data_IF_340218091523
#
_entry.id   IF_340218091523
#
_cell.length_a   1.000
_cell.length_b   1.000
_cell.length_c   1.000
_cell.angle_alpha   90.00
_cell.angle_beta   90.00
_cell.angle_gamma   90.00
#
_symmetry.space_group_name_H-M   'P 1'
#
loop_
_entity.id
_entity.type
_entity.pdbx_description
1 polymer ?
#
# COMPACT_ATOMS: atom_id res chain seq x y z
N UNK A 1 1.41 15.65 -21.55
CA UNK A 1 0.16 14.97 -21.54
C UNK A 1 -0.66 14.67 -20.05
N UNK A 2 0.10 14.27 -19.25
CA UNK A 2 -0.93 13.86 -17.66
C UNK A 2 -0.98 15.20 -16.43
N UNK A 3 -0.49 16.36 -17.01
CA UNK A 3 -0.53 17.02 -15.81
C UNK A 3 -1.61 17.83 -15.14
N UNK A 4 -2.75 17.92 -16.31
CA UNK A 4 -4.12 18.56 -15.88
C UNK A 4 -4.62 17.23 -15.06
N UNK A 5 -4.78 15.69 -15.78
CA UNK A 5 -4.83 14.47 -15.14
C UNK A 5 -4.48 14.52 -13.44
N UNK A 6 -3.33 13.80 -13.92
CA UNK A 6 -2.43 14.48 -12.14
C UNK A 6 -2.90 15.22 -11.31
N UNK A 7 -3.19 16.34 -11.61
CA UNK A 7 -3.67 17.54 -10.24
C UNK A 7 -5.33 16.74 -9.91
N UNK A 8 -5.69 16.64 -10.97
CA UNK A 8 -7.53 16.25 -10.65
C UNK A 8 -7.38 15.15 -9.66
N UNK A 9 -6.60 14.04 -10.26
CA UNK A 9 -6.63 12.80 -9.44
C UNK A 9 -5.97 12.45 -8.38
N UNK A 10 -4.96 13.21 -8.08
CA UNK A 10 -4.14 13.57 -6.65
C UNK A 10 -5.24 14.23 -5.04
N UNK A 11 -6.87 14.82 -5.80
CA UNK A 11 -7.45 15.34 -4.93
C UNK A 11 -8.16 14.35 -4.09
N UNK A 12 -8.23 12.98 -4.29
CA UNK A 12 -9.33 12.12 -4.05
C UNK A 12 -7.82 11.09 -3.21
N UNK A 13 -6.96 10.97 -3.77
CA UNK A 13 -6.00 10.36 -2.65
C UNK A 13 -5.40 10.77 -1.31
N UNK A 14 -5.56 9.61 -0.55
CA UNK A 14 -4.80 9.72 0.89
C UNK A 14 -3.72 8.73 0.71
N UNK A 15 -2.69 8.82 1.50
CA UNK A 15 -1.28 7.85 1.75
C UNK A 15 -2.14 7.04 2.94
N UNK A 16 -1.54 5.59 2.76
CA UNK A 16 -1.74 4.90 3.76
C UNK A 16 -0.37 4.70 4.17
N UNK A 17 -0.03 5.00 5.69
CA UNK A 17 1.59 5.23 6.26
C UNK A 17 1.25 4.65 7.53
N UNK A 18 2.62 3.74 7.61
CA UNK A 18 2.62 2.68 8.42
C UNK A 18 3.93 2.77 9.52
N UNK A 19 3.93 2.70 10.76
CA UNK A 19 5.28 2.90 11.66
C UNK A 19 5.29 1.23 11.93
N UNK A 20 6.50 0.34 11.90
CA UNK A 20 6.91 -0.50 12.16
C UNK A 20 7.88 -0.97 12.57
N UNK A 21 7.75 -1.74 14.02
CA UNK A 21 8.79 -2.36 15.09
C UNK A 21 9.40 -3.23 14.97
N UNK A 22 10.35 -3.45 15.29
CA UNK A 22 10.87 -5.14 15.04
C UNK A 22 11.24 -5.02 16.55
N UNK A 23 11.62 -6.50 17.18
CA UNK A 23 11.92 -6.84 18.88
C UNK A 23 13.36 -6.56 18.67
N UNK A 24 13.67 -6.17 19.30
CA UNK A 24 15.32 -5.70 19.38
C UNK A 24 15.90 -5.01 18.84
N UNK A 25 15.34 -3.62 17.93
CA UNK A 25 15.55 -2.64 17.24
C UNK A 25 14.78 -1.23 17.82
N UNK A 26 15.69 -0.39 17.73
CA UNK A 26 15.24 0.90 18.21
C UNK A 26 15.02 1.83 16.92
N UNK A 27 15.18 0.77 15.26
CA UNK A 27 14.87 1.78 14.62
C UNK A 27 13.45 1.55 14.15
N UNK A 28 12.42 2.39 13.87
CA UNK A 28 11.02 2.31 12.91
C UNK A 28 11.05 2.24 11.32
N UNK A 29 11.01 1.41 11.22
CA UNK A 29 10.77 0.83 9.43
C UNK A 29 9.61 1.40 9.60
N UNK A 30 8.79 1.74 7.57
CA UNK A 30 7.76 2.38 7.61
C UNK A 30 7.37 1.71 6.22
N UNK A 31 6.17 1.25 6.10
CA UNK A 31 5.35 1.05 5.26
C UNK A 31 4.35 2.09 4.23
N UNK A 32 4.61 2.33 3.17
CA UNK A 32 3.71 2.81 2.40
C UNK A 32 2.61 2.05 1.06
N UNK A 33 1.41 2.80 1.46
CA UNK A 33 0.70 2.60 -0.06
C UNK A 33 -0.48 3.87 0.03
N UNK A 34 -1.43 3.57 -1.09
CA UNK A 34 -2.10 4.77 -2.04
C UNK A 34 -3.75 4.39 -1.09
N UNK A 35 -4.26 5.20 -0.86
CA UNK A 35 -5.96 4.90 -1.00
C UNK A 35 -6.88 5.72 -1.59
N UNK A 36 -7.53 5.99 -2.52
CA UNK A 36 -8.48 6.14 -3.20
C UNK A 36 -9.98 6.92 -1.99
N UNK A 37 -10.40 7.85 -1.82
CA UNK A 37 -11.62 8.46 -1.74
C UNK A 37 -12.60 8.21 -2.39
N UNK A 38 -13.32 7.56 -2.04
CA UNK A 38 -14.78 7.31 -3.48
C UNK A 38 -16.24 8.18 -2.83
N UNK A 39 -16.02 8.46 -1.83
CA UNK A 39 -17.86 9.44 -1.59
C UNK A 39 -17.20 10.37 -0.50
N UNK A 40 -18.07 11.10 0.35
CA UNK A 40 -18.39 12.13 1.38
C UNK A 40 -18.56 11.07 2.49
N UNK A 41 -19.40 9.79 1.99
CA UNK A 41 -19.50 8.74 3.48
C UNK A 41 -18.35 7.61 3.59
N UNK A 42 -17.54 8.15 3.73
CA UNK A 42 -16.03 7.87 4.01
C UNK A 42 -15.33 6.38 3.84
N UNK A 43 -16.00 6.00 2.46
CA UNK A 43 -15.29 4.67 1.56
C UNK A 43 -14.19 5.04 1.08
N UNK A 44 -13.97 4.11 1.33
CA UNK A 44 -12.32 4.20 0.71
C UNK A 44 -11.97 2.70 -0.37
N UNK A 45 -11.40 2.90 -1.67
CA UNK A 45 -10.55 1.79 -2.07
C UNK A 45 -9.08 1.94 -2.10
N UNK A 46 -8.61 0.68 -1.84
CA UNK A 46 -7.44 0.12 -1.69
C UNK A 46 -7.09 -1.13 -2.12
N UNK A 47 -5.98 -0.86 -2.22
CA UNK A 47 -5.45 -2.92 -2.11
C UNK A 47 -5.66 -3.81 -1.00
N UNK A 48 -6.06 -5.26 -1.20
CA UNK A 48 -6.31 -5.74 -0.03
C UNK A 48 -5.20 -6.46 1.12
N UNK A 49 -3.83 -6.23 0.48
CA UNK A 49 -2.80 -6.24 1.02
C UNK A 49 -2.57 -5.31 2.26
N UNK A 50 -2.79 -4.36 1.93
CA UNK A 50 -3.04 -2.81 2.52
C UNK A 50 -3.41 -2.53 3.34
N UNK A 51 -5.33 -3.27 3.39
CA UNK A 51 -6.33 -3.20 3.89
C UNK A 51 -6.40 -4.42 5.34
N UNK A 52 -5.30 -5.31 4.87
CA UNK A 52 -5.05 -6.50 6.01
C UNK A 52 -4.03 -6.07 6.99
N UNK A 53 -3.17 -5.00 6.72
CA UNK A 53 -2.36 -4.22 7.79
C UNK A 53 -3.27 -3.52 8.52
N UNK A 54 -4.42 -3.06 8.53
CA UNK A 54 -5.01 -2.57 9.79
C UNK A 54 -6.11 -3.69 10.67
N UNK A 55 -6.20 -4.76 10.07
CA UNK A 55 -6.22 -6.11 11.03
C UNK A 55 -4.76 -6.59 11.62
N UNK A 56 -3.79 -6.29 11.07
CA UNK A 56 -2.81 -7.14 11.61
C UNK A 56 -2.31 -5.86 13.01
N UNK A 57 -2.20 -4.30 12.65
CA UNK A 57 -2.13 -3.62 13.09
C UNK A 57 -2.63 -3.91 14.78
N UNK A 58 -4.35 -4.23 14.72
CA UNK A 58 -5.17 -4.43 15.74
C UNK A 58 -4.35 -5.35 17.06
N UNK A 59 -4.27 -6.61 16.23
CA UNK A 59 -3.87 -7.80 16.73
C UNK A 59 -2.36 -7.58 17.35
N UNK A 60 -1.62 -6.79 16.68
CA UNK A 60 -0.13 -6.66 17.03
C UNK A 60 -0.13 -5.73 18.18
N UNK A 61 -0.54 -4.68 18.28
CA UNK A 61 -1.20 -3.48 19.56
C UNK A 61 -1.55 -4.91 20.53
N UNK A 62 -2.61 -5.50 20.58
CA UNK A 62 -3.10 -6.45 21.70
C UNK A 62 -2.23 -6.73 22.18
N UNK A 63 -1.44 -7.90 21.54
CA UNK A 63 -0.19 -9.07 21.70
C UNK A 63 0.97 -7.99 22.24
N UNK A 64 1.47 -7.05 21.67
CA UNK A 64 2.09 -6.37 22.37
C UNK A 64 2.31 -5.91 23.65
N UNK A 65 0.81 -5.28 24.12
CA UNK A 65 0.27 -5.31 25.55
C UNK A 65 0.91 -6.27 26.24
N UNK A 66 0.11 -7.58 25.73
CA UNK A 66 0.38 -8.72 26.75
C UNK A 66 1.93 -9.29 26.91
N UNK A 67 2.71 -8.65 25.77
CA UNK A 67 4.05 -9.28 25.67
C UNK A 67 4.75 -8.50 26.87
N UNK A 68 4.74 -7.15 26.82
CA UNK A 68 5.03 -5.87 27.46
C UNK A 68 5.01 -5.99 28.85
N UNK A 69 3.65 -6.32 28.93
CA UNK A 69 2.99 -6.73 30.87
C UNK A 69 3.92 -7.72 31.01
N UNK A 70 4.09 -8.88 30.41
CA UNK A 70 4.40 -10.23 30.85
C UNK A 70 6.28 -10.19 31.59
N UNK A 71 6.90 -9.43 30.51
CA UNK A 71 8.90 -8.87 30.23
C UNK A 71 8.75 -8.06 31.26
N UNK A 72 8.33 -7.28 31.22
CA UNK A 72 8.12 -6.01 33.12
C UNK A 72 7.60 -6.95 34.11
N UNK A 73 7.33 -8.28 34.29
CA UNK A 73 7.48 -8.58 35.20
C UNK A 73 8.31 -10.01 35.45
N UNK A 74 9.59 -10.16 34.49
CA UNK A 74 10.12 -11.16 34.66
C UNK A 74 11.85 -10.37 35.49
N UNK A 75 12.16 -11.22 36.12
CA UNK A 75 13.09 -11.46 37.03
C UNK A 75 14.79 -11.55 36.31
N UNK A 76 14.88 -12.14 35.52
CA UNK A 76 16.03 -12.38 34.92
C UNK A 76 15.97 -12.85 33.59
N UNK A 77 16.81 -12.92 32.47
CA UNK A 77 16.40 -13.42 31.30
C UNK A 77 16.21 -14.43 30.48
N UNK A 78 16.33 -15.72 31.35
CA UNK A 78 15.83 -16.78 31.16
C UNK A 78 14.14 -16.96 30.71
N UNK A 79 13.44 -15.97 31.74
CA UNK A 79 12.33 -15.86 31.96
C UNK A 79 11.93 -15.13 30.54
N UNK A 80 12.33 -13.67 30.24
CA UNK A 80 12.12 -13.60 29.18
C UNK A 80 12.42 -14.18 27.76
N UNK A 81 13.18 -15.11 27.53
CA UNK A 81 13.56 -16.14 26.97
C UNK A 81 12.05 -17.30 26.45
N UNK A 82 11.92 -17.04 27.50
CA UNK A 82 10.58 -18.30 27.57
C UNK A 82 9.56 -17.56 27.29
N UNK A 83 9.18 -16.27 26.94
CA UNK A 83 7.90 -15.76 27.19
C UNK A 83 8.33 -15.53 25.48
N UNK A 84 9.30 -15.24 24.87
CA UNK A 84 9.76 -14.78 23.54
C UNK A 84 9.13 -15.78 22.57
N UNK A 85 9.84 -17.25 23.00
CA UNK A 85 9.57 -18.21 22.47
C UNK A 85 7.66 -18.68 22.70
N UNK A 86 6.96 -18.60 23.57
CA UNK A 86 5.64 -18.37 23.72
C UNK A 86 4.91 -17.73 22.82
N UNK A 87 5.21 -16.40 22.62
CA UNK A 87 4.58 -15.73 21.48
C UNK A 87 5.99 -15.75 20.08
N UNK A 88 6.37 -16.63 19.80
CA UNK A 88 6.98 -16.69 18.75
C UNK A 88 7.98 -15.53 18.06
N UNK A 89 8.90 -15.00 18.88
CA UNK A 89 9.35 -13.44 18.92
C UNK A 89 10.60 -14.19 18.80
N UNK A 90 11.12 -13.37 17.24
CA UNK A 90 12.40 -13.51 16.61
C UNK A 90 13.49 -12.19 16.59
N UNK A 91 14.34 -12.31 16.51
CA UNK A 91 15.32 -10.77 16.49
C UNK A 91 14.82 -10.02 15.37
N UNK A 92 14.15 -10.58 13.95
CA UNK A 92 13.52 -9.36 12.80
C UNK A 92 11.84 -9.79 13.08
N UNK A 93 11.04 -10.27 13.95
CA UNK A 93 9.61 -10.44 13.97
C UNK A 93 9.12 -8.57 14.19
N UNK A 94 8.73 -8.07 13.62
CA UNK A 94 7.75 -7.40 13.61
C UNK A 94 6.25 -7.09 14.65
N UNK A 95 6.92 -6.72 16.21
CA UNK A 95 5.77 -6.25 17.53
C UNK A 95 5.11 -5.36 17.16
N UNK A 96 5.20 -4.71 16.68
CA UNK A 96 4.40 -3.02 17.26
C UNK A 96 4.23 -2.98 15.67
N UNK A 97 3.13 -2.20 15.17
CA UNK A 97 2.90 -1.27 14.22
C UNK A 97 1.87 0.01 14.53
N UNK A 98 1.84 1.15 14.01
CA UNK A 98 0.94 1.83 14.02
C UNK A 98 0.51 2.91 12.85
N UNK A 99 -0.75 2.02 12.04
CA UNK A 99 -1.26 3.36 11.46
C UNK A 99 -1.17 4.70 11.43
N UNK A 100 -1.24 5.51 10.56
CA UNK A 100 -1.26 6.85 10.52
C UNK A 100 -1.97 7.36 9.43
N UNK A 101 -3.32 7.92 9.60
CA UNK A 101 -4.18 8.43 8.49
C UNK A 101 -4.26 9.81 8.54
N UNK A 102 -4.66 10.35 7.06
CA UNK A 102 -4.20 11.83 7.32
C UNK A 102 -5.38 12.83 7.44
N UNK A 103 -6.11 12.29 8.41
CA UNK A 103 -7.59 13.26 9.17
C UNK A 103 -7.66 13.31 10.98
N UNK A 104 -8.76 14.11 10.98
CA UNK A 104 -8.85 14.48 12.61
C UNK A 104 -9.75 13.21 12.98
N UNK A 105 -9.47 12.53 14.06
CA UNK A 105 -10.15 11.58 14.85
C UNK A 105 -10.93 11.86 15.70
N UNK A 106 -12.54 12.05 15.11
CA UNK A 106 -12.83 12.63 16.73
C UNK A 106 -14.35 11.81 17.40
N UNK A 107 -13.19 11.21 18.77
CA UNK A 107 -14.08 10.12 19.32
C UNK A 107 -13.69 8.64 19.12
N UNK A 108 -13.75 7.97 19.29
CA UNK A 108 -14.05 6.15 19.01
C UNK A 108 -14.06 6.08 17.32
N UNK A 109 -13.29 5.28 16.32
CA UNK A 109 -13.37 4.94 15.28
C UNK A 109 -13.38 3.69 14.90
N UNK A 110 -14.52 3.41 14.42
CA UNK A 110 -15.12 1.71 13.60
C UNK A 110 -14.43 1.85 12.09
N UNK A 111 -13.86 0.76 11.72
CA UNK A 111 -13.60 0.54 10.54
C UNK A 111 -14.08 -0.72 10.11
N UNK A 112 -14.49 -0.61 8.76
CA UNK A 112 -15.26 -1.68 8.51
C UNK A 112 -14.44 -2.07 7.20
N UNK A 113 -14.00 -3.38 7.16
CA UNK A 113 -12.96 -3.58 5.71
C UNK A 113 -13.75 -4.99 5.38
N UNK A 114 -13.61 -5.00 4.02
CA UNK A 114 -14.82 -5.68 2.87
C UNK A 114 -13.84 -6.08 2.13
N UNK A 115 -12.85 -7.49 2.05
CA UNK A 115 -11.83 -7.75 0.79
C UNK A 115 -12.72 -8.71 0.10
N UNK A 116 -12.21 -8.26 -1.17
CA UNK A 116 -12.51 -8.80 -2.67
C UNK A 116 -11.88 -10.73 -2.53
N UNK A 117 -12.67 -11.44 -2.56
CA UNK A 117 -12.32 -12.84 -2.36
C UNK A 117 -11.34 -13.47 -3.13
N UNK A 118 -10.99 -12.80 -4.12
CA UNK A 118 -9.66 -13.63 -5.16
C UNK A 118 -8.62 -12.27 -5.39
N UNK A 119 -8.98 -11.14 -5.96
CA UNK A 119 -8.42 -10.19 -6.20
C UNK A 119 -7.84 -9.37 -5.06
N UNK A 120 -7.11 -8.57 -5.36
CA UNK A 120 -6.33 -7.74 -4.47
C UNK A 120 -7.12 -6.61 -4.63
N UNK A 121 -7.94 -6.96 -4.23
CA UNK A 121 -9.35 -5.07 -3.55
C UNK A 121 -9.21 -4.94 -2.38
N UNK A 122 -10.15 -3.96 -1.79
CA UNK A 122 -10.68 -3.91 -0.37
C UNK A 122 -11.42 -2.63 -0.27
N UNK A 123 -12.65 -2.22 0.44
CA UNK A 123 -13.09 -1.34 0.83
C UNK A 123 -13.11 -1.73 2.27
N UNK A 124 -12.68 0.01 2.19
CA UNK A 124 -12.18 0.21 3.79
C UNK A 124 -13.64 1.30 4.22
N UNK A 125 -14.59 1.51 5.53
CA UNK A 125 -15.08 2.47 5.36
C UNK A 125 -15.00 3.06 7.25
N UNK A 126 -14.56 4.47 7.64
CA UNK A 126 -14.03 4.38 8.57
C UNK A 126 -15.31 5.64 9.16
N UNK A 127 -16.40 5.15 9.76
CA UNK A 127 -16.75 6.02 10.70
C UNK A 127 -16.32 7.25 11.66
N UNK A 128 -17.34 8.13 11.83
CA UNK A 128 -16.92 9.29 12.48
C UNK A 128 -15.31 10.18 12.56
N UNK A 129 -15.34 10.12 10.78
CA UNK A 129 -14.21 10.68 9.98
C UNK A 129 -14.46 11.90 9.20
N UNK A 130 -14.33 12.71 8.92
CA UNK A 130 -14.73 13.92 8.58
C UNK A 130 -13.30 13.81 6.68
N UNK A 131 -13.87 12.64 6.03
CA UNK A 131 -13.06 13.09 4.71
C UNK A 131 -13.89 14.02 4.02
N UNK A 132 -12.81 14.82 3.80
CA UNK A 132 -13.20 16.21 2.50
C UNK A 132 -12.11 15.88 1.65
N UNK A 133 -12.33 15.72 0.53
CA UNK A 133 -12.33 15.91 -0.54
C UNK A 133 -12.89 16.83 -1.64
N UNK A 134 -11.58 17.52 -2.25
CA UNK A 134 -12.37 18.45 -3.45
C UNK A 134 -13.16 17.69 -4.68
N UNK A 135 -12.45 16.48 -4.57
CA UNK A 135 -13.23 15.75 -6.28
C UNK A 135 -13.51 13.94 -5.90
N UNK A 136 -14.39 13.40 -6.57
CA UNK A 136 -14.26 12.28 -6.12
C UNK A 136 -13.72 11.87 -7.96
N UNK A 137 -13.41 9.89 -7.39
CA UNK A 137 -12.94 9.74 -8.83
C UNK A 137 -14.21 9.33 -9.54
N UNK A 138 -13.55 8.77 -11.07
CA UNK A 138 -14.95 8.81 -11.87
C UNK A 138 -14.08 7.44 -12.84
N UNK A 139 -14.44 6.43 -12.64
CA UNK A 139 -14.01 4.90 -13.31
C UNK A 139 -14.41 4.92 -14.34
N UNK A 140 -13.42 4.38 -15.58
CA UNK A 140 -14.29 4.33 -16.97
C UNK A 140 -15.05 2.89 -17.22
N UNK A 141 -16.28 2.63 -17.87
CA UNK A 141 -16.76 1.53 -17.78
C UNK A 141 -16.45 0.90 -19.05
N UNK A 142 -15.20 1.78 -19.98
CA UNK A 142 -15.13 0.84 -21.32
C UNK A 142 -13.72 0.14 -20.80
N UNK A 143 -13.13 -0.72 -21.50
CA UNK A 143 -11.79 -1.70 -21.16
C UNK A 143 -10.87 -0.69 -21.97
N UNK A 144 -9.95 -0.74 -21.54
CA UNK A 144 -8.48 -0.49 -21.28
C UNK A 144 -7.96 -1.04 -23.02
N UNK A 145 -7.25 -0.41 -23.74
CA UNK A 145 -6.97 -0.87 -25.02
C UNK A 145 -5.33 -1.43 -24.89
N UNK A 146 -4.63 -2.30 -25.38
CA UNK A 146 -3.09 -2.64 -25.98
C UNK A 146 -3.09 -1.05 -26.36
N UNK A 147 -1.52 -1.03 -26.09
CA UNK A 147 -1.13 0.36 -26.48
C UNK A 147 -1.82 1.89 -25.85
N UNK A 148 -2.69 1.77 -25.43
CA UNK A 148 -3.21 2.53 -24.61
C UNK A 148 -2.66 3.36 -23.66
N UNK A 149 -2.36 5.11 -23.51
CA UNK A 149 -1.32 5.66 -22.95
C UNK A 149 -1.98 5.56 -21.65
N UNK A 150 -1.82 5.39 -20.32
CA UNK A 150 -2.10 5.74 -18.92
C UNK A 150 -0.92 5.97 -17.96
N UNK A 151 -1.34 6.85 -16.84
CA UNK A 151 -0.69 7.21 -15.61
C UNK A 151 -1.20 6.50 -14.88
N UNK A 152 -0.35 6.07 -13.55
CA UNK A 152 -0.37 5.92 -12.19
C UNK A 152 0.44 6.93 -11.43
N UNK A 153 -0.61 7.16 -10.22
CA UNK A 153 -0.24 7.78 -9.43
C UNK A 153 -0.26 6.97 -8.00
N UNK A 154 0.57 7.42 -6.99
CA UNK A 154 0.51 7.03 -5.36
C UNK A 154 1.77 7.59 -4.66
N UNK A 155 1.69 7.37 -3.36
CA UNK A 155 2.40 8.06 -2.59
C UNK A 155 3.69 6.80 -2.57
N UNK A 156 4.85 7.19 -3.16
CA UNK A 156 5.99 6.65 -3.51
C UNK A 156 7.72 7.15 -2.28
N UNK A 157 8.33 6.31 -2.34
CA UNK A 157 9.06 6.69 -1.92
C UNK A 157 9.45 7.81 -0.90
N UNK A 158 9.43 7.48 1.01
CA UNK A 158 8.95 8.43 1.65
C UNK A 158 10.91 8.52 1.60
N UNK A 159 11.47 10.36 1.66
CA UNK A 159 12.52 10.31 2.02
C UNK A 159 13.06 11.02 3.50
N UNK A 160 11.47 10.93 4.36
CA UNK A 160 11.34 10.95 5.67
C UNK A 160 11.34 9.87 6.62
N UNK A 161 12.62 9.85 7.88
CA UNK A 161 11.77 9.02 9.24
C UNK A 161 10.55 9.60 9.57
N UNK A 162 9.55 9.25 9.48
CA UNK A 162 8.64 10.21 10.10
C UNK A 162 8.29 9.29 11.36
N UNK A 163 8.55 8.22 12.14
CA UNK A 163 8.36 7.37 13.02
C UNK A 163 9.36 7.45 14.40
N UNK A 164 9.10 7.65 15.31
CA UNK A 164 9.52 7.37 16.29
C UNK A 164 9.08 6.18 17.68
N UNK A 165 9.65 5.34 18.38
CA UNK A 165 9.14 4.66 19.37
C UNK A 165 9.01 6.06 20.83
N UNK A 166 7.75 6.31 21.36
CA UNK A 166 7.47 6.91 22.51
C UNK A 166 7.78 5.46 24.13
N UNK A 167 8.72 5.52 24.44
CA UNK A 167 8.70 4.91 25.62
C UNK A 167 7.62 5.21 27.13
N UNK A 168 7.19 6.51 26.86
CA UNK A 168 6.33 6.97 27.22
C UNK A 168 4.77 6.71 27.13
N UNK A 169 4.60 6.36 25.80
CA UNK A 169 3.71 5.89 25.41
C UNK A 169 3.37 4.22 24.99
N UNK A 170 4.57 3.59 25.15
CA UNK A 170 4.75 2.73 24.92
C UNK A 170 3.81 2.03 23.25
N UNK A 171 4.51 3.11 22.05
CA UNK A 171 3.86 2.99 21.00
C UNK A 171 4.69 4.05 19.88
N UNK A 172 4.56 3.51 18.78
CA UNK A 172 5.22 4.09 17.53
C UNK A 172 4.33 5.31 17.47
N UNK A 173 5.02 6.59 17.36
CA UNK A 173 4.31 8.05 16.86
C UNK A 173 4.92 8.73 15.77
N UNK A 174 4.45 9.64 15.65
CA UNK A 174 4.79 10.50 14.23
C UNK A 174 5.28 11.31 15.05
N UNK A 175 6.93 12.09 14.26
CA UNK A 175 7.81 12.74 14.72
C UNK A 175 7.39 14.22 14.90
N UNK A 176 7.33 15.25 15.88
CA UNK A 176 6.59 16.08 15.62
C UNK A 176 6.98 17.35 15.12
N UNK A 177 7.91 17.36 14.45
CA UNK A 177 8.81 18.24 13.55
C UNK A 177 9.01 18.33 12.09
N UNK A 178 8.32 17.19 11.59
CA UNK A 178 8.02 16.86 10.31
C UNK A 178 6.86 17.45 9.77
N UNK A 179 7.19 18.51 8.98
CA UNK A 179 5.71 18.51 8.06
C UNK A 179 5.90 17.62 6.76
N UNK A 180 4.93 16.39 7.14
CA UNK A 180 4.72 15.03 6.01
C UNK A 180 4.54 15.51 4.89
N UNK A 181 5.80 16.02 3.98
CA UNK A 181 4.92 16.34 2.53
C UNK A 181 4.83 14.60 2.15
N UNK A 182 4.12 13.86 1.72
CA UNK A 182 3.63 12.71 1.23
C UNK A 182 4.17 12.92 -0.53
N UNK A 183 5.51 12.73 -1.11
CA UNK A 183 5.02 13.19 -2.70
C UNK A 183 4.63 12.39 -3.04
N UNK A 184 3.53 12.92 -3.91
CA UNK A 184 2.63 12.57 -5.31
C UNK A 184 3.94 11.32 -6.55
N UNK A 185 3.73 10.42 -6.80
CA UNK A 185 4.87 9.41 -7.66
C UNK A 185 4.22 9.42 -8.79
N UNK A 186 4.07 10.36 -10.09
CA UNK A 186 3.11 9.95 -11.28
C UNK A 186 4.07 8.79 -12.36
N UNK A 187 3.67 7.94 -12.52
CA UNK A 187 4.34 7.26 -13.72
C UNK A 187 3.61 6.77 -15.03
N UNK A 188 4.01 7.56 -16.01
CA UNK A 188 3.78 7.39 -17.29
C UNK A 188 4.01 6.07 -17.68
N UNK A 189 2.87 5.17 -18.71
CA UNK A 189 3.14 3.94 -19.57
C UNK A 189 2.14 3.68 -20.74
N UNK A 190 2.21 2.58 -21.14
CA UNK A 190 1.29 1.89 -22.11
C UNK A 190 0.29 0.85 -21.28
N UNK A 191 -0.67 0.42 -21.79
CA UNK A 191 -1.37 -0.93 -21.16
C UNK A 191 -0.51 -1.96 -22.85
N UNK A 192 0.27 -3.08 -22.18
CA UNK A 192 1.15 -4.03 -22.57
C UNK A 192 0.23 -4.98 -22.92
N UNK A 193 -0.76 -5.90 -22.19
CA UNK A 193 -1.85 -6.93 -21.73
C UNK A 193 -2.45 -6.83 -21.10
N UNK A 194 -3.82 -7.43 -22.16
CA UNK A 194 -4.86 -7.92 -21.00
C UNK A 194 -5.19 -9.46 -20.51
N UNK A 195 -5.50 -9.61 -18.86
CA UNK A 195 -5.58 -10.44 -18.22
C UNK A 195 -6.66 -10.75 -18.32
N UNK A 196 -7.23 -11.92 -18.85
CA UNK A 196 -8.76 -12.29 -18.65
C UNK A 196 -8.98 -13.36 -17.47
N UNK A 197 -10.37 -13.57 -17.04
CA UNK A 197 -10.66 -14.09 -16.08
C UNK A 197 -10.94 -15.79 -16.74
N UNK A 198 -11.54 -16.60 -16.09
CA UNK A 198 -11.86 -18.10 -16.94
C UNK A 198 -12.99 -17.82 -17.71
N UNK A 199 -13.92 -16.96 -17.70
CA UNK A 199 -14.92 -16.40 -18.02
C UNK A 199 -14.88 -15.64 -19.39
N UNK A 200 -13.60 -15.43 -19.59
CA UNK A 200 -13.09 -14.55 -20.72
C UNK A 200 -13.58 -12.88 -20.10
N UNK A 201 -13.69 -12.39 -19.08
CA UNK A 201 -13.89 -11.16 -18.57
C UNK A 201 -12.12 -10.73 -18.01
N UNK A 202 -12.04 -9.48 -18.74
CA UNK A 202 -11.16 -8.45 -18.25
C UNK A 202 -11.02 -8.25 -16.42
N UNK A 203 -9.95 -8.90 -16.25
CA UNK A 203 -9.71 -8.77 -14.59
C UNK A 203 -8.71 -8.03 -14.55
N UNK A 204 -7.65 -8.02 -15.08
CA UNK A 204 -6.94 -7.05 -14.95
C UNK A 204 -6.04 -7.00 -16.46
N UNK A 205 -4.59 -5.95 -16.04
CA UNK A 205 -4.07 -5.31 -17.08
C UNK A 205 -2.62 -5.49 -16.62
N UNK A 206 -1.59 -5.45 -17.82
CA UNK A 206 -0.32 -4.92 -17.63
C UNK A 206 -0.03 -3.75 -18.15
N UNK A 207 0.84 -2.92 -17.48
CA UNK A 207 1.75 -1.76 -17.72
C UNK A 207 2.75 -1.71 -18.53
N UNK A 208 3.22 -0.61 -19.34
CA UNK A 208 4.76 -1.03 -19.45
C UNK A 208 6.11 -0.28 -18.43
N UNK A 209 5.46 0.34 -17.49
CA UNK A 209 6.13 0.74 -16.38
C UNK A 209 5.76 -0.26 -15.02
N UNK A 210 6.81 -0.50 -14.10
CA UNK A 210 6.56 -1.18 -12.72
C UNK A 210 5.73 -0.31 -12.11
N UNK A 211 4.96 -1.35 -10.92
CA UNK A 211 4.16 -0.48 -9.79
C UNK A 211 5.62 -0.29 -8.93
N UNK A 212 6.10 1.00 -8.06
CA UNK A 212 6.88 1.31 -6.94
C UNK A 212 5.70 1.28 -5.78
N UNK A 213 7.22 0.73 -4.74
CA UNK A 213 6.63 0.47 -3.37
C UNK A 213 5.62 2.41 -2.77
N UNK A 214 4.72 1.88 -2.55
CA UNK A 214 3.58 2.82 -1.92
C UNK A 214 2.64 3.20 -3.10
N UNK A 215 2.69 2.44 -4.03
CA UNK A 215 1.67 3.17 -5.50
C UNK A 215 0.60 1.74 -5.37
N UNK A 216 0.83 0.74 -4.96
CA UNK A 216 -0.78 -0.06 -4.77
C UNK A 216 -1.52 0.82 -4.20
N UNK A 217 -2.69 0.48 -4.49
CA UNK A 217 -3.91 1.40 -4.33
C UNK A 217 -3.87 2.02 -5.08
N UNK A 218 -3.17 3.16 -5.75
CA UNK A 218 -3.32 4.21 -6.88
C UNK A 218 -3.79 3.84 -8.02
N UNK A 219 -4.96 4.94 -8.59
CA UNK A 219 -5.25 4.63 -9.58
C UNK A 219 -4.30 4.61 -11.23
N UNK A 220 -5.14 3.88 -11.87
CA UNK A 220 -4.39 4.06 -13.12
C UNK A 220 -5.56 4.48 -14.23
N UNK A 221 -5.20 5.55 -15.08
CA UNK A 221 -5.52 6.95 -15.38
C UNK A 221 -5.63 7.47 -17.18
N UNK A 222 -6.76 7.68 -17.50
CA UNK A 222 -6.36 8.21 -19.15
C UNK A 222 -5.46 9.64 -18.80
N UNK A 223 -4.94 10.13 -20.57
CA UNK A 223 -4.88 11.90 -20.74
C UNK A 223 -5.82 12.72 -19.96
N UNK A 224 -7.37 12.18 -19.80
CA UNK A 224 -8.39 12.92 -19.76
C UNK A 224 -9.21 12.77 -18.50
N UNK A 225 -8.20 11.47 -17.45
CA UNK A 225 -7.82 11.58 -16.33
C UNK A 225 -9.48 10.14 -15.50
N UNK A 226 -9.77 9.65 -16.80
CA UNK A 226 -11.12 9.02 -16.47
C UNK A 226 -9.81 7.38 -15.88
N UNK A 227 -10.21 6.64 -14.69
CA UNK A 227 -9.58 5.48 -13.58
C UNK A 227 -10.02 4.19 -14.67
N UNK A 228 -8.83 3.83 -15.04
CA UNK A 228 -9.44 2.57 -15.72
C UNK A 228 -9.02 1.23 -15.10
N UNK A 229 -8.12 1.39 -14.00
CA UNK A 229 -8.44 1.03 -12.49
C UNK A 229 -7.58 1.07 -11.70
N UNK A 230 -6.69 0.14 -11.24
CA UNK A 230 -5.67 -0.11 -9.83
C UNK A 230 -4.82 -0.26 -9.89
N UNK A 231 -3.35 0.14 -9.45
CA UNK A 231 -2.09 -0.60 -9.81
C UNK A 231 -1.87 -1.66 -8.03
N UNK A 232 -2.15 -2.54 -8.55
CA UNK A 232 -1.64 -3.75 -7.16
C UNK A 232 -0.24 -4.24 -7.05
N UNK A 233 0.47 -4.77 -8.10
CA UNK A 233 1.68 -5.27 -8.06
C UNK A 233 2.16 -5.41 -8.98
N UNK A 234 3.67 -5.36 -9.27
CA UNK A 234 4.83 -5.30 -10.18
C UNK A 234 5.07 -6.79 -10.49
N UNK A 235 5.22 -7.38 -11.53
CA UNK A 235 5.64 -8.68 -12.51
C UNK A 235 6.86 -8.64 -12.74
N UNK A 236 7.62 -9.35 -11.96
CA UNK A 236 9.22 -9.44 -12.87
C UNK A 236 9.04 -10.70 -14.16
N UNK A 237 9.45 -10.23 -15.58
CA UNK A 237 9.45 -11.40 -15.89
C UNK A 237 11.53 -11.42 -16.55
N UNK A 238 11.15 -12.22 -16.77
CA UNK A 238 12.83 -13.02 -16.87
C UNK A 238 13.36 -12.77 -18.68
N UNK A 239 14.18 -12.56 -18.84
CA UNK A 239 14.69 -12.68 -20.30
C UNK A 239 15.30 -13.90 -20.65
N UNK A 240 15.49 -14.32 -19.53
CA UNK A 240 16.14 -16.26 -19.93
C UNK A 240 17.22 -16.13 -20.55
N UNK A 241 18.24 -15.18 -19.92
CA UNK A 241 19.74 -15.25 -20.00
C UNK A 241 20.52 -14.98 -18.88
N UNK A 242 21.75 -15.44 -18.68
CA UNK A 242 22.43 -15.21 -17.39
C UNK A 242 23.60 -14.02 -18.12
N UNK A 243 23.90 -13.01 -16.98
CA UNK A 243 25.11 -12.49 -17.16
C UNK A 243 25.77 -13.01 -16.14
N UNK A 244 27.27 -13.06 -16.63
CA UNK A 244 28.20 -13.09 -16.03
C UNK A 244 29.25 -12.20 -15.47
N UNK A 245 29.73 -11.46 -14.63
CA UNK A 245 30.67 -10.59 -14.79
C UNK A 245 31.50 -10.46 -13.25
N UNK A 246 32.63 -9.24 -13.34
CA UNK A 246 33.21 -8.94 -12.04
C UNK A 246 32.54 -7.78 -11.24
N UNK A 247 32.56 -7.06 -10.76
CA UNK A 247 31.83 -6.22 -10.19
C UNK A 247 33.58 -5.68 -9.11
N UNK A 248 33.86 -4.33 -9.38
CA UNK A 248 34.55 -3.55 -8.05
C UNK A 248 33.76 -3.56 -6.75
N UNK A 249 34.18 -3.67 -5.77
CA UNK A 249 33.34 -3.07 -4.94
C UNK A 249 34.70 -2.61 -3.69
N UNK A 250 35.50 -1.54 -3.59
CA UNK A 250 36.51 -0.97 -3.18
C UNK A 250 37.20 -1.55 -3.80
N UNK A 251 38.62 -2.33 -2.88
CA UNK A 251 39.40 -3.16 -3.48
C UNK A 251 39.10 -4.42 -3.68
N UNK A 252 38.01 -4.83 -3.80
CA UNK A 252 37.72 -6.18 -3.77
C UNK A 252 37.32 -6.38 -4.97
N UNK A 253 37.36 -7.63 -5.91
CA UNK A 253 36.68 -8.11 -6.94
C UNK A 253 35.72 -9.36 -6.34
N UNK A 254 34.37 -8.76 -6.86
CA UNK A 254 33.39 -9.53 -7.01
C UNK A 254 32.77 -10.46 -8.03
N UNK A 255 32.65 -11.69 -7.83
CA UNK A 255 32.17 -11.91 -9.13
C UNK A 255 30.49 -11.77 -8.85
N UNK A 256 29.67 -11.66 -9.70
CA UNK A 256 28.26 -11.65 -9.63
C UNK A 256 27.92 -12.70 -11.19
N UNK A 257 26.74 -12.66 -10.78
CA UNK A 257 25.53 -13.43 -11.74
C UNK A 257 24.43 -13.42 -11.45
N UNK A 258 23.86 -12.89 -12.57
CA UNK A 258 22.32 -12.33 -12.32
C UNK A 258 21.80 -12.66 -13.15
N UNK A 259 20.76 -13.20 -13.66
CA UNK A 259 19.19 -13.25 -14.38
C UNK A 259 18.75 -11.69 -14.85
N UNK A 260 19.05 -11.27 -16.32
CA UNK A 260 17.99 -10.01 -16.61
C UNK A 260 16.70 -10.21 -16.60
N UNK A 261 15.55 -8.78 -15.94
CA UNK A 261 14.84 -8.74 -15.67
C UNK A 261 13.96 -7.77 -16.29
N UNK A 262 12.66 -7.48 -17.23
CA UNK A 262 11.86 -6.64 -17.30
C UNK A 262 10.39 -6.33 -15.95
N UNK A 263 10.50 -5.33 -15.33
CA UNK A 263 9.81 -5.34 -14.73
C UNK A 263 7.87 -4.58 -14.89
N UNK A 264 6.71 -5.15 -14.92
CA UNK A 264 5.45 -4.63 -15.38
C UNK A 264 4.97 -4.24 -14.58
N UNK A 265 3.97 -3.61 -14.47
CA UNK A 265 2.77 -2.93 -13.23
C UNK A 265 1.80 -3.87 -13.88
N UNK A 266 1.24 -4.08 -12.56
CA UNK A 266 -0.06 -5.35 -12.81
C UNK A 266 -1.33 -4.52 -11.86
N UNK A 267 -1.97 -4.14 -12.74
CA UNK A 267 -3.49 -3.50 -12.48
C UNK A 267 -4.80 -4.10 -12.65
N UNK A 268 -5.55 -4.03 -11.50
CA UNK A 268 -7.18 -4.55 -11.34
C UNK A 268 -7.45 -3.13 -11.95
N UNK A 269 -8.48 -3.77 -13.44
CA UNK A 269 -9.48 -3.34 -13.92
C UNK A 269 -10.49 -2.50 -13.14
N UNK A 270 -10.77 -1.38 -13.81
CA UNK A 270 -11.70 -0.58 -13.02
C UNK A 270 -13.30 -1.41 -13.66
N UNK A 271 -13.62 -2.20 -14.77
CA UNK A 271 -14.76 -3.40 -14.43
C UNK A 271 -14.78 -4.07 -13.29
N UNK A 272 -13.83 -4.89 -12.46
CA UNK A 272 -13.60 -5.64 -11.48
C UNK A 272 -13.90 -4.61 -10.04
N UNK A 273 -13.47 -3.31 -9.98
CA UNK A 273 -13.72 -2.60 -9.13
C UNK A 273 -14.98 -2.16 -9.08
N UNK A 274 -15.74 -1.71 -10.45
CA UNK A 274 -17.01 -1.19 -10.12
C UNK A 274 -17.69 -2.50 -9.92
N UNK A 275 -17.92 -3.93 -10.59
CA UNK A 275 -18.58 -4.63 -9.89
C UNK A 275 -18.66 -4.69 -8.67
N UNK A 276 -17.12 -4.91 -7.79
CA UNK A 276 -17.17 -5.02 -6.20
C UNK A 276 -17.82 -4.04 -5.61
N UNK A 277 -17.72 -2.72 -5.93
CA UNK A 277 -18.26 -1.22 -5.36
C UNK A 277 -20.12 -1.76 -5.63
N UNK A 278 -20.37 -2.09 -6.45
CA UNK A 278 -22.34 -2.65 -6.51
C UNK A 278 -22.33 -3.81 -5.81
N UNK A 279 -21.11 -4.82 -5.60
CA UNK A 279 -21.77 -6.02 -5.00
C UNK A 279 -21.89 -5.78 -3.45
N UNK A 280 -21.24 -4.15 -3.25
CA UNK A 280 -21.13 -3.69 -1.65
C UNK A 280 -22.11 -2.83 -1.44
N UNK A 281 -22.56 -1.96 -2.32
CA UNK A 281 -23.54 -0.78 -2.37
C UNK A 281 -22.67 0.54 -2.23
N UNK A 282 -21.52 0.41 -2.53
CA UNK A 282 -21.11 1.81 -2.56
C UNK A 282 -20.97 2.45 -3.63
N UNK A 283 -21.52 4.09 -3.62
CA UNK A 283 -21.94 5.09 -3.76
C UNK A 283 -20.07 5.42 -4.93
N UNK A 284 -20.51 5.29 -6.15
CA UNK A 284 -19.08 6.00 -6.90
C UNK A 284 -19.71 6.72 -8.46
N UNK A 285 -18.94 7.17 -9.16
CA UNK A 285 -18.87 7.72 -10.33
C UNK A 285 -17.96 6.96 -11.23
N UNK A 286 -18.95 6.92 -12.29
CA UNK A 286 -18.23 6.17 -14.06
C UNK A 286 -18.74 6.84 -14.93
N UNK A 287 -18.06 7.17 -16.26
CA UNK A 287 -18.44 7.12 -17.20
C UNK A 287 -17.73 6.11 -18.39
#
# INVERSE_FOLDING_TARGET
>A
MYKKSIKENSKFLIPFVEGLKYYGSNKIEHALGTMIVLNDKGDILTCKHIAEEFIRNDKLGVMYGQLMSEINNCKNKDEINNILKKYNIKDDSVVLTNINLPFEINGSVDINIKMHKYLDIALINISNVNIKVDKYPIFAKELPLQGQSVCKLGFAFPEYDFFEYSKKLENIVMKKDIVASFPLFPMDGIVTRLIMDENNNLSMFETSTPGIRGQSGGPVFSPEGLIYGMQSMTKQLDLNFDVKGKVKRGFNDKNVHYTPFINLGVCISSKEIIKFLDENGVEYKSE
#
